data_IF_747822334028
#
_entry.id   IF_747822334028
#
_cell.length_a   1.000
_cell.length_b   1.000
_cell.length_c   1.000
_cell.angle_alpha   90.00
_cell.angle_beta   90.00
_cell.angle_gamma   90.00
#
_symmetry.space_group_name_H-M   'P 1'
#
loop_
_entity.id
_entity.type
_entity.pdbx_description
1 polymer ?
#
# COMPACT_ATOMS: atom_id res chain seq x y z
N UNK A 1 -30.00 16.84 -7.31
CA UNK A 1 -28.84 17.08 -6.89
C UNK A 1 -28.15 16.31 -6.02
N UNK A 2 -27.06 15.85 -6.64
CA UNK A 2 -26.64 14.90 -5.52
C UNK A 2 -25.80 15.19 -5.37
N UNK A 3 -24.52 15.38 -3.94
CA UNK A 3 -23.55 16.05 -3.20
C UNK A 3 -22.86 14.85 -3.72
N UNK A 4 -20.99 14.84 -4.73
CA UNK A 4 -20.43 14.32 -4.54
C UNK A 4 -19.48 14.70 -3.31
N UNK A 5 -19.48 13.17 -2.40
CA UNK A 5 -18.31 13.35 -1.54
C UNK A 5 -16.77 13.53 -1.86
N UNK A 6 -16.56 14.34 -2.19
CA UNK A 6 -15.18 15.26 -2.32
C UNK A 6 -14.10 14.86 -1.29
N UNK A 7 -14.56 14.30 -0.20
CA UNK A 7 -13.46 13.51 0.53
C UNK A 7 -13.26 12.40 1.17
N UNK A 8 -13.62 11.64 -0.15
CA UNK A 8 -13.27 10.05 0.21
C UNK A 8 -12.69 9.35 -1.14
N UNK A 9 -11.77 9.97 -1.81
CA UNK A 9 -10.74 9.56 -2.62
C UNK A 9 -9.37 9.08 -2.41
N UNK A 10 -9.20 7.77 -3.12
CA UNK A 10 -7.94 7.34 -3.34
C UNK A 10 -6.81 8.40 -4.08
N UNK A 11 -6.13 8.60 -3.85
CA UNK A 11 -4.65 9.17 -4.94
C UNK A 11 -3.76 7.99 -5.82
N UNK A 12 -3.95 7.99 -6.74
CA UNK A 12 -2.43 6.88 -7.31
C UNK A 12 -1.51 7.37 -6.23
N UNK A 13 -1.13 5.87 -6.03
CA UNK A 13 0.32 5.79 -5.73
C UNK A 13 1.23 6.24 -6.72
N UNK A 14 0.79 5.52 -8.11
CA UNK A 14 2.01 5.69 -9.24
C UNK A 14 2.60 3.75 -9.25
N UNK A 15 2.14 3.56 -8.41
CA UNK A 15 2.64 1.59 -8.89
C UNK A 15 1.22 1.57 -9.91
N UNK A 16 1.62 0.90 -10.49
CA UNK A 16 -0.01 0.32 -11.29
C UNK A 16 -0.77 -0.87 -11.04
N UNK A 17 0.52 -1.43 -10.37
CA UNK A 17 -0.30 -3.25 -9.37
C UNK A 17 -0.79 -2.27 -8.08
N UNK A 18 -0.37 -2.03 -7.19
CA UNK A 18 -0.98 -1.25 -5.87
C UNK A 18 -2.10 -0.07 -6.42
N UNK A 19 -1.86 0.52 -7.50
CA UNK A 19 -3.61 1.21 -7.99
C UNK A 19 -4.45 0.22 -8.04
N UNK A 20 -4.23 -0.93 -8.62
CA UNK A 20 -5.18 -1.80 -8.99
C UNK A 20 -5.66 -2.23 -7.84
N UNK A 21 -4.99 -2.64 -6.64
CA UNK A 21 -5.02 -3.88 -5.81
C UNK A 21 -5.84 -3.03 -4.84
N UNK A 22 -5.71 -1.40 -4.75
CA UNK A 22 -6.21 -0.57 -4.26
C UNK A 22 -7.34 -0.02 -4.88
N UNK A 23 -8.18 -0.10 -5.99
CA UNK A 23 -9.25 -0.24 -6.55
C UNK A 23 -9.93 -1.28 -6.32
N UNK A 24 -9.50 -2.74 -6.26
CA UNK A 24 -10.23 -3.85 -5.72
C UNK A 24 -10.73 -3.62 -4.60
N UNK A 25 -9.97 -3.39 -3.85
CA UNK A 25 -10.08 -3.39 -2.57
C UNK A 25 -11.81 -2.33 -1.74
N UNK A 26 -10.88 -0.79 -2.69
CA UNK A 26 -12.27 0.10 -2.65
C UNK A 26 -13.18 0.00 -3.37
N UNK A 27 -13.76 -0.49 -4.15
CA UNK A 27 -15.18 -1.06 -4.70
C UNK A 27 -15.67 -2.23 -3.66
N UNK A 28 -14.64 -3.35 -2.89
CA UNK A 28 -16.03 -4.13 -1.91
C UNK A 28 -16.13 -3.00 -1.14
N UNK A 29 -15.63 -2.10 -0.27
CA UNK A 29 -15.41 -1.08 1.00
C UNK A 29 -16.85 -0.25 0.62
N UNK A 30 -16.60 -0.26 -0.76
CA UNK A 30 -17.66 0.72 -1.37
C UNK A 30 -18.93 0.31 -1.10
N UNK A 31 -18.88 -0.90 -2.00
CA UNK A 31 -20.30 -1.95 -2.32
C UNK A 31 -20.58 -2.10 -0.05
N UNK A 32 -20.38 -2.12 0.80
CA UNK A 32 -20.24 -2.18 2.12
C UNK A 32 -20.85 -0.75 2.62
N UNK A 33 -20.76 0.17 1.99
CA UNK A 33 -20.92 1.62 2.36
C UNK A 33 -22.17 1.96 2.23
N UNK A 34 -22.75 1.16 0.66
CA UNK A 34 -24.21 1.77 -0.17
C UNK A 34 -24.79 1.29 0.72
N UNK A 35 -25.14 1.03 1.78
CA UNK A 35 -26.35 0.82 2.69
C UNK A 35 -27.11 -0.62 2.24
N UNK A 36 -26.49 -1.16 1.94
CA UNK A 36 -26.85 -2.81 1.63
C UNK A 36 -26.35 -3.51 2.92
N UNK A 37 -27.32 -4.55 3.32
CA UNK A 37 -26.70 -5.50 3.95
C UNK A 37 -25.46 -6.36 3.38
N UNK A 38 -24.13 -5.86 4.70
CA UNK A 38 -23.27 -7.09 4.23
C UNK A 38 -23.53 -7.96 5.34
N UNK A 39 -21.96 -9.44 5.44
CA UNK A 39 -22.16 -10.48 5.59
C UNK A 39 -20.91 -10.86 5.88
N UNK A 40 -20.88 -12.07 6.33
CA UNK A 40 -19.59 -12.94 5.90
C UNK A 40 -18.57 -13.05 4.96
N UNK A 41 -19.23 -13.02 3.96
CA UNK A 41 -19.07 -13.33 2.41
C UNK A 41 -17.82 -12.22 1.89
N UNK A 42 -18.44 -11.52 2.46
CA UNK A 42 -18.52 -9.67 1.83
C UNK A 42 -17.18 -9.24 2.63
N UNK A 43 -16.88 -9.91 4.19
CA UNK A 43 -15.86 -9.39 5.35
C UNK A 43 -14.95 -10.87 4.71
N UNK A 44 -14.53 -11.55 3.96
CA UNK A 44 -14.01 -12.71 3.70
C UNK A 44 -13.64 -12.39 2.63
N UNK A 45 -14.25 -11.80 1.53
CA UNK A 45 -13.44 -11.40 0.36
C UNK A 45 -12.90 -10.02 0.74
N UNK A 46 -13.14 -9.19 1.24
CA UNK A 46 -12.03 -7.65 2.08
C UNK A 46 -10.89 -8.64 2.46
N UNK A 47 -10.93 -9.49 3.71
CA UNK A 47 -10.35 -9.80 4.04
C UNK A 47 -9.01 -10.34 3.03
N UNK A 48 -9.34 -11.13 2.74
CA UNK A 48 -8.68 -11.39 1.29
C UNK A 48 -8.04 -10.65 0.31
N UNK A 49 -8.39 -9.82 -0.45
CA UNK A 49 -8.26 -8.63 -0.92
C UNK A 49 -6.73 -7.97 -0.12
N UNK A 50 -7.09 -7.21 1.23
CA UNK A 50 -6.56 -6.85 1.87
C UNK A 50 -4.98 -7.56 2.19
N UNK A 51 -5.15 -8.87 2.96
CA UNK A 51 -4.29 -9.59 2.91
C UNK A 51 -2.96 -9.68 1.91
N UNK A 52 -3.59 -9.84 -0.03
CA UNK A 52 -3.12 -10.22 -0.87
C UNK A 52 -2.20 -8.72 -0.77
N UNK A 53 -2.68 -7.75 -0.96
CA UNK A 53 -2.33 -6.47 -1.12
C UNK A 53 -1.09 -6.28 -0.15
N UNK A 54 -1.61 -6.64 0.99
CA UNK A 54 -0.30 -6.05 1.91
C UNK A 54 0.95 -7.29 2.02
N UNK A 55 0.95 -8.15 1.31
CA UNK A 55 2.10 -9.36 1.02
C UNK A 55 2.88 -8.21 -0.49
N UNK A 56 2.07 -7.82 -1.59
CA UNK A 56 2.87 -7.14 -2.15
C UNK A 56 3.34 -6.09 -1.52
N UNK A 57 3.02 -5.34 -1.03
CA UNK A 57 3.56 -4.12 -0.37
C UNK A 57 5.01 -4.80 0.78
N UNK A 58 4.70 -5.45 1.33
CA UNK A 58 5.62 -6.17 2.17
C UNK A 58 6.69 -6.56 1.43
N UNK A 59 7.05 -6.95 0.55
CA UNK A 59 8.01 -7.03 -0.93
C UNK A 59 9.03 -6.06 -1.14
N UNK A 60 7.94 -5.06 -1.65
CA UNK A 60 8.34 -3.40 -1.90
C UNK A 60 8.76 -2.67 -0.61
N UNK A 61 8.90 -3.22 0.63
CA UNK A 61 8.79 -2.29 1.98
C UNK A 61 10.47 -2.60 2.43
N UNK A 62 11.41 -3.28 1.55
CA UNK A 62 12.54 -3.54 1.67
C UNK A 62 13.25 -2.00 1.72
N UNK A 63 12.76 -1.05 1.42
CA UNK A 63 13.46 0.42 0.80
C UNK A 63 12.76 1.48 1.60
N UNK A 64 12.24 0.41 3.11
CA UNK A 64 11.71 2.09 3.89
C UNK A 64 13.25 1.38 4.87
N UNK A 65 13.25 2.50 5.75
CA UNK A 65 13.99 2.56 7.10
C UNK A 65 13.17 1.54 7.99
N UNK A 66 14.29 0.81 9.29
CA UNK A 66 13.46 -0.44 9.99
C UNK A 66 12.48 0.43 11.04
N UNK A 67 12.13 1.09 11.15
CA UNK A 67 11.47 2.02 12.00
C UNK A 67 9.93 2.12 11.02
N UNK A 68 10.22 2.74 9.62
CA UNK A 68 9.54 3.12 9.17
C UNK A 68 8.37 1.53 8.80
N UNK A 69 9.32 0.78 8.12
CA UNK A 69 8.62 -0.88 7.84
C UNK A 69 7.73 -1.52 9.72
N UNK A 70 8.46 -1.17 10.37
CA UNK A 70 7.70 -1.88 12.01
C UNK A 70 6.36 -1.33 11.81
N UNK A 71 6.34 0.18 11.68
CA UNK A 71 5.10 0.89 12.03
C UNK A 71 4.19 0.71 10.87
N UNK A 72 4.51 -0.14 9.49
CA UNK A 72 3.48 -0.29 8.37
C UNK A 72 2.90 -1.53 8.50
N UNK A 73 3.95 -2.43 8.89
CA UNK A 73 3.54 -3.61 9.38
C UNK A 73 2.86 -3.66 10.57
N UNK A 74 2.88 -3.28 11.39
CA UNK A 74 1.97 -2.69 12.63
C UNK A 74 0.61 -2.37 11.78
N UNK A 75 0.73 -1.88 10.89
CA UNK A 75 -0.86 -0.92 10.68
C UNK A 75 -1.44 -1.89 10.24
N UNK A 76 -1.04 -3.14 9.43
CA UNK A 76 -1.01 -4.24 8.31
C UNK A 76 -1.56 -4.90 9.11
N UNK A 77 -1.28 -5.36 10.17
CA UNK A 77 -1.69 -6.36 11.46
C UNK A 77 -2.54 -5.81 12.09
N UNK A 78 -2.91 -4.67 12.76
CA UNK A 78 -4.12 -3.98 13.49
C UNK A 78 -4.70 -3.50 12.33
N UNK A 79 -5.03 -3.57 11.68
CA UNK A 79 -6.12 -3.30 10.24
C UNK A 79 -6.65 -4.83 9.74
N UNK A 80 -6.23 -6.27 9.81
CA UNK A 80 -6.27 -7.44 9.31
C UNK A 80 -7.39 -7.83 10.76
N UNK A 81 -6.36 -7.61 11.69
CA UNK A 81 -7.00 -7.93 13.35
C UNK A 81 -8.12 -7.23 13.68
N UNK A 82 -8.39 -6.32 12.82
CA UNK A 82 -9.93 -5.53 12.64
C UNK A 82 -11.09 -6.05 11.58
N UNK A 83 -10.50 -6.61 10.72
CA UNK A 83 -11.30 -7.26 9.57
C UNK A 83 -11.60 -8.60 10.56
N UNK A 84 -11.12 -9.42 11.23
CA UNK A 84 -11.02 -10.91 11.56
C UNK A 84 -11.95 -10.64 12.58
N UNK A 85 -12.14 -9.65 13.58
CA UNK A 85 -13.14 -9.45 14.43
C UNK A 85 -14.63 -9.22 14.20
N UNK A 86 -14.78 -8.26 12.73
CA UNK A 86 -15.95 -8.37 12.20
C UNK A 86 -16.37 -9.71 11.46
N UNK A 87 -15.50 -10.42 10.80
CA UNK A 87 -15.91 -11.59 10.17
C UNK A 87 -16.15 -12.39 11.56
N UNK A 88 -15.77 -12.42 12.63
CA UNK A 88 -16.08 -13.40 13.61
C UNK A 88 -17.05 -12.88 14.41
N UNK A 89 -17.69 -11.68 14.59
CA UNK A 89 -18.97 -11.29 14.84
C UNK A 89 -20.24 -11.42 13.77
N UNK A 90 -19.89 -11.37 12.36
CA UNK A 90 -21.05 -11.98 11.57
C UNK A 90 -20.76 -13.86 11.74
N UNK A 91 -19.53 -14.60 11.97
CA UNK A 91 -20.00 -16.03 12.06
C UNK A 91 -20.88 -16.15 13.28
N UNK A 92 -21.45 -15.44 14.38
CA UNK A 92 -22.23 -15.59 15.17
C UNK A 92 -23.42 -15.33 15.51
N UNK A 93 -23.32 -15.07 13.80
CA UNK A 93 -24.67 -13.78 13.45
C UNK A 93 -24.92 -12.51 14.50
N UNK A 94 -24.16 -12.21 14.88
CA UNK A 94 -24.26 -10.64 15.82
C UNK A 94 -24.70 -9.77 13.95
N UNK A 95 -25.17 -8.50 14.57
CA UNK A 95 -25.39 -7.65 13.13
C UNK A 95 -23.58 -7.04 12.90
N UNK A 96 -22.97 -7.23 11.96
CA UNK A 96 -21.89 -5.91 11.22
C UNK A 96 -22.66 -4.38 10.81
N UNK A 97 -22.17 -3.48 11.16
CA UNK A 97 -23.10 -2.41 10.64
C UNK A 97 -21.99 -1.62 10.00
N UNK A 98 -22.98 -0.22 9.20
CA UNK A 98 -22.72 0.54 8.44
C UNK A 98 -20.94 1.27 8.77
N UNK A 99 -21.54 1.65 10.19
CA UNK A 99 -20.06 2.19 10.80
C UNK A 99 -19.09 1.77 10.67
N UNK A 100 -18.97 0.07 10.50
CA UNK A 100 -18.03 -0.53 10.85
C UNK A 100 -17.03 -1.05 9.55
N UNK A 101 -18.30 -0.73 8.19
CA UNK A 101 -17.43 -0.94 6.78
C UNK A 101 -16.86 0.88 6.73
N UNK A 102 -17.79 1.86 7.44
CA UNK A 102 -17.25 3.32 7.28
C UNK A 102 -15.77 3.44 8.09
N UNK A 103 -15.63 2.54 9.01
CA UNK A 103 -14.23 2.86 9.92
C UNK A 103 -13.49 1.87 9.10
N UNK A 104 -13.95 1.00 8.14
CA UNK A 104 -12.37 0.14 7.67
C UNK A 104 -12.27 0.86 6.38
N UNK A 105 -13.29 1.76 5.89
CA UNK A 105 -13.42 2.81 4.38
C UNK A 105 -11.99 3.57 4.89
N UNK A 106 -12.69 4.50 5.97
CA UNK A 106 -11.86 5.84 6.54
C UNK A 106 -10.45 5.21 6.65
N UNK A 107 -10.03 4.25 7.31
CA UNK A 107 -8.83 3.93 7.86
C UNK A 107 -7.47 3.17 6.16
N UNK A 108 -8.82 2.57 5.04
CA UNK A 108 -7.61 2.17 3.83
C UNK A 108 -7.50 3.65 3.07
N UNK A 109 -8.49 4.42 3.69
CA UNK A 109 -8.24 5.62 2.12
C UNK A 109 -7.24 6.40 2.92
N UNK A 110 -6.80 6.58 4.41
CA UNK A 110 -6.03 7.60 5.31
C UNK A 110 -4.71 6.44 4.94
N UNK A 111 -4.95 5.23 5.16
CA UNK A 111 -3.22 4.25 5.03
C UNK A 111 -2.82 4.75 3.69
N UNK A 112 -3.77 3.88 2.37
CA UNK A 112 -3.41 4.25 1.29
C UNK A 112 -2.29 5.58 0.63
N UNK A 113 -3.60 6.66 0.92
CA UNK A 113 -2.95 7.98 0.81
C UNK A 113 -1.78 8.69 1.51
N UNK A 114 -1.08 7.58 2.41
CA UNK A 114 0.08 8.30 3.14
C UNK A 114 1.18 7.31 3.48
N UNK A 115 0.92 5.95 3.71
CA UNK A 115 1.99 5.15 3.68
C UNK A 115 2.30 4.29 2.56
N UNK A 116 1.46 3.95 1.88
CA UNK A 116 1.55 3.16 0.42
C UNK A 116 1.86 4.38 -0.45
N UNK A 117 1.76 5.43 -0.32
CA UNK A 117 2.44 6.28 -1.27
C UNK A 117 3.63 7.17 -1.07
N UNK A 118 3.99 6.86 0.31
CA UNK A 118 5.39 6.79 0.90
C UNK A 118 6.39 5.61 0.59
N UNK A 119 5.63 4.79 0.37
CA UNK A 119 6.61 3.13 0.02
C UNK A 119 7.04 3.36 -1.65
N UNK A 120 5.68 3.66 -2.22
CA UNK A 120 6.34 3.45 -3.60
C UNK A 120 7.25 4.72 -4.03
N UNK A 121 6.84 6.05 -3.30
CA UNK A 121 7.60 7.28 -3.82
C UNK A 121 9.25 6.89 -2.93
N UNK A 122 9.28 6.15 -1.98
CA UNK A 122 10.39 5.84 -1.59
C UNK A 122 11.26 5.04 -2.88
N UNK A 123 10.06 3.55 -3.14
CA UNK A 123 10.92 3.07 -3.78
C UNK A 123 11.43 3.53 -5.29
N UNK A 124 10.47 4.62 -5.78
CA UNK A 124 11.26 5.20 -6.85
C UNK A 124 12.60 6.16 -6.76
N UNK A 125 12.63 6.51 -5.70
CA UNK A 125 13.87 7.08 -5.59
C UNK A 125 14.74 6.54 -5.32
N UNK A 126 15.17 5.04 -4.82
CA UNK A 126 15.79 4.47 -4.78
C UNK A 126 16.11 3.74 -6.61
N UNK A 127 15.10 3.45 -7.16
CA UNK A 127 15.42 3.37 -8.25
C UNK A 127 16.10 4.67 -8.98
N UNK A 128 15.87 5.34 -9.05
CA UNK A 128 16.28 6.58 -9.82
C UNK A 128 17.62 7.26 -9.64
N UNK A 129 18.26 6.24 -8.16
CA UNK A 129 19.91 6.72 -7.90
C UNK A 129 20.48 6.28 -8.61
N UNK A 130 21.30 6.77 -9.15
CA UNK A 130 22.06 5.97 -10.42
C UNK A 130 23.49 5.09 -9.15
N UNK A 131 24.17 4.04 -9.60
CA UNK A 131 24.82 3.61 -8.54
C UNK A 131 26.03 4.09 -8.61
N UNK A 132 26.39 4.78 -6.95
CA UNK A 132 27.26 5.40 -6.78
C UNK A 132 28.73 5.05 -6.68
N UNK A 133 29.16 4.56 -8.26
CA UNK A 133 30.35 4.00 -8.36
C UNK A 133 31.76 4.36 -7.51
N UNK A 134 32.13 3.53 -7.09
CA UNK A 134 34.10 4.06 -6.47
C UNK A 134 34.45 5.00 -7.27
N UNK A 135 35.67 5.68 -6.93
CA UNK A 135 36.81 6.23 -7.59
C UNK A 135 37.34 5.22 -8.37
N UNK A 136 38.01 4.34 -7.76
CA UNK A 136 38.30 3.12 -8.05
C UNK A 136 37.87 2.39 -9.55
N UNK A 137 36.51 1.62 -9.48
CA UNK A 137 35.63 1.34 -10.35
C UNK A 137 35.42 2.28 -11.09
N UNK A 138 35.05 3.28 -11.36
CA UNK A 138 35.42 4.86 -12.24
C UNK A 138 36.58 4.73 -13.14
N UNK A 139 37.28 5.01 -12.20
CA UNK A 139 38.98 4.38 -13.31
C UNK A 139 38.75 2.92 -14.20
N UNK A 140 38.28 2.53 -13.38
CA UNK A 140 38.39 0.83 -13.95
C UNK A 140 37.56 0.54 -15.33
N UNK A 141 36.63 1.72 -15.06
CA UNK A 141 35.48 2.19 -16.51
C UNK A 141 36.34 2.40 -17.33
N UNK A 142 37.25 3.23 -17.51
CA UNK A 142 37.91 4.04 -18.77
C UNK A 142 38.60 3.34 -19.42
N UNK A 143 38.67 3.87 -20.85
CA UNK A 143 38.96 2.96 -22.08
C UNK A 143 40.80 3.29 -21.54
N UNK A 144 41.40 2.97 -22.54
CA UNK A 144 43.11 3.34 -22.49
C UNK A 144 43.30 4.89 -23.14
N UNK A 145 42.41 5.46 -23.98
CA UNK A 145 42.53 6.31 -24.23
C UNK A 145 42.38 8.10 -23.34
N UNK A 146 41.52 7.53 -22.24
CA UNK A 146 40.70 8.39 -21.18
C UNK A 146 41.90 8.37 -20.21
N UNK A 147 42.38 6.90 -20.13
CA UNK A 147 43.79 6.93 -18.98
C UNK A 147 44.69 7.53 -19.03
N UNK A 148 45.27 7.80 -20.30
CA UNK A 148 46.44 8.39 -21.22
C UNK A 148 46.29 10.07 -20.75
N UNK A 149 45.02 10.41 -21.14
CA UNK A 149 44.89 11.78 -20.61
C UNK A 149 44.83 12.06 -19.22
N UNK A 150 44.71 11.40 -18.33
CA UNK A 150 44.57 11.62 -16.86
C UNK A 150 46.29 11.47 -15.86
N UNK A 151 47.08 11.01 -16.71
CA UNK A 151 48.20 10.82 -16.66
C UNK A 151 49.62 12.04 -17.04
N UNK A 152 48.82 12.55 -18.15
CA UNK A 152 49.06 13.57 -18.51
C UNK A 152 49.60 15.18 -18.13
#
# INVERSE_FOLDING_TARGET
MTRAHDGCSLSPTGSGVIDAEHGAILDLLSAMTAGAPFGLAELTALRREVAEHFATEAAEMVVLTAERRERHEHAHRSYLASIDALVDTAKRGDPVTDDDANRLMLWFIVHSNTADTELVETARRAGDEPPMISMDEWLDSLDETDRDALRS
#
